data_IF_229152053702
#
_entry.id   IF_229152053702
#
_cell.length_a   1.000
_cell.length_b   1.000
_cell.length_c   1.000
_cell.angle_alpha   90.00
_cell.angle_beta   90.00
_cell.angle_gamma   90.00
#
_symmetry.space_group_name_H-M   'P 1'
#
loop_
_entity.id
_entity.type
_entity.pdbx_description
1 polymer ?
#
# COMPACT_ATOMS: atom_id res chain seq x y z
N UNK A 1 -5.60 -7.96 5.62
CA UNK A 1 -5.20 -8.42 4.66
C UNK A 1 -6.04 -9.92 4.69
N UNK A 2 -7.02 -9.99 5.30
CA UNK A 2 -7.90 -11.42 5.43
C UNK A 2 -8.43 -12.05 4.25
N UNK A 3 -9.37 -10.61 3.95
CA UNK A 3 -10.18 -11.22 2.78
C UNK A 3 -11.45 -12.06 2.65
N UNK A 4 -11.57 -12.71 4.22
CA UNK A 4 -13.11 -12.87 4.55
C UNK A 4 -13.84 -11.26 4.26
N UNK A 5 -15.03 -12.14 3.93
CA UNK A 5 -16.47 -11.46 3.52
C UNK A 5 -17.34 -11.90 4.20
N UNK A 6 -18.08 -11.02 4.67
CA UNK A 6 -18.73 -11.55 5.67
C UNK A 6 -20.23 -10.94 5.60
N UNK A 7 -20.32 -9.98 4.45
CA UNK A 7 -21.18 -9.36 4.01
C UNK A 7 -20.87 -8.55 2.10
N UNK A 8 -21.90 -8.85 0.97
CA UNK A 8 -21.15 -8.15 -0.09
C UNK A 8 -21.11 -6.58 0.40
N UNK A 9 -19.61 -6.42 -0.11
CA UNK A 9 -19.21 -4.60 -0.28
C UNK A 9 -19.81 -4.16 -1.61
N UNK A 10 -20.07 -4.90 -2.60
CA UNK A 10 -20.58 -4.14 -3.60
C UNK A 10 -22.06 -3.23 -3.59
N UNK A 11 -22.71 -3.66 -1.95
CA UNK A 11 -23.74 -3.63 -1.67
C UNK A 11 -24.29 -1.92 -0.56
N UNK A 12 -22.61 -1.99 -0.33
CA UNK A 12 -22.46 -0.82 0.88
C UNK A 12 -22.47 0.27 0.02
N UNK A 13 -23.76 1.16 1.00
CA UNK A 13 -23.02 2.49 0.48
C UNK A 13 -21.59 3.08 -0.39
N UNK A 14 -21.93 4.25 -1.04
CA UNK A 14 -20.51 4.64 -1.76
C UNK A 14 -19.86 4.99 -0.83
N UNK A 15 -19.75 5.75 0.78
CA UNK A 15 -19.07 5.81 1.82
C UNK A 15 -18.54 4.96 2.37
N UNK A 16 -19.28 3.47 2.71
CA UNK A 16 -19.25 2.23 2.96
C UNK A 16 -18.47 1.50 2.68
N UNK A 17 -18.30 1.15 1.16
CA UNK A 17 -17.31 0.73 0.34
C UNK A 17 -16.35 1.23 0.01
N UNK A 18 -16.06 2.86 0.01
CA UNK A 18 -15.13 3.84 -0.34
C UNK A 18 -13.86 3.83 0.89
N UNK A 19 -15.29 2.95 2.57
CA UNK A 19 -13.81 3.06 3.35
C UNK A 19 -13.15 1.26 3.24
N UNK A 20 -13.47 0.60 2.72
CA UNK A 20 -13.36 -0.69 2.58
C UNK A 20 -12.08 -0.73 1.86
N UNK A 21 -12.26 0.27 0.36
CA UNK A 21 -11.11 0.36 -0.29
C UNK A 21 -10.25 1.00 0.41
N UNK A 22 -10.07 2.16 0.64
CA UNK A 22 -9.36 3.15 1.26
C UNK A 22 -8.43 1.76 2.43
N UNK A 23 -9.30 0.89 3.15
CA UNK A 23 -8.44 0.29 3.92
C UNK A 23 -6.96 -0.89 3.93
N UNK A 24 -7.43 -1.02 1.82
CA UNK A 24 -6.63 -1.74 1.64
C UNK A 24 -5.76 -0.87 0.98
N UNK A 25 -6.16 0.62 0.19
CA UNK A 25 -5.36 0.90 -0.34
C UNK A 25 -4.21 2.00 0.81
N UNK A 26 -4.46 2.16 2.34
CA UNK A 26 -3.58 2.30 2.85
C UNK A 26 -2.16 0.99 3.14
N UNK A 27 -2.08 -0.03 2.42
CA UNK A 27 -1.21 -0.94 1.95
C UNK A 27 -1.05 -2.03 3.16
N UNK A 28 -2.40 -1.92 3.64
CA UNK A 28 -2.78 -3.45 4.65
C UNK A 28 -2.29 -3.14 5.95
N UNK A 29 -1.66 -2.05 6.55
CA UNK A 29 -0.66 -1.73 7.75
C UNK A 29 -1.24 -2.02 9.04
N UNK A 30 -2.92 -2.01 8.86
CA UNK A 30 -4.01 -2.33 10.22
C UNK A 30 -5.13 -2.30 10.27
N UNK A 31 -5.94 -3.52 10.35
CA UNK A 31 -4.84 -4.68 10.66
C UNK A 31 -4.54 -4.94 9.26
N UNK A 32 -3.00 -5.92 9.24
CA UNK A 32 -2.32 -6.12 8.71
C UNK A 32 -2.62 -7.78 8.28
N UNK A 33 -1.88 -7.72 7.02
CA UNK A 33 -1.68 -9.41 6.76
C UNK A 33 -0.60 -10.14 8.01
N UNK A 34 -0.68 -11.09 8.03
CA UNK A 34 0.35 -12.55 8.53
C UNK A 34 1.65 -12.19 8.42
N UNK A 35 2.58 -10.81 9.23
CA UNK A 35 4.18 -10.80 8.75
C UNK A 35 3.82 -9.54 8.06
N UNK A 36 3.15 -9.80 6.79
CA UNK A 36 3.01 -8.54 6.28
C UNK A 36 2.52 -6.88 6.26
N UNK A 37 1.50 -7.02 7.31
CA UNK A 37 1.51 -5.67 8.23
C UNK A 37 2.31 -5.21 8.98
N UNK A 38 3.30 -6.22 9.16
CA UNK A 38 4.17 -5.89 9.92
C UNK A 38 5.45 -4.63 9.36
N UNK A 39 6.16 -5.65 8.41
CA UNK A 39 7.30 -4.89 7.50
C UNK A 39 6.68 -3.53 6.90
N UNK A 40 5.45 -3.58 6.00
CA UNK A 40 4.51 -2.55 5.58
C UNK A 40 4.66 -1.28 6.90
N UNK A 41 4.45 -1.48 7.94
CA UNK A 41 4.44 -0.39 8.93
C UNK A 41 6.14 -0.45 9.09
N UNK A 42 7.11 -1.23 8.84
CA UNK A 42 8.34 -0.87 9.54
C UNK A 42 9.06 0.35 7.94
N UNK A 43 8.33 -0.33 6.54
CA UNK A 43 8.82 0.52 6.11
C UNK A 43 8.30 2.43 6.08
N UNK A 44 6.88 2.08 6.34
CA UNK A 44 6.27 3.48 6.87
C UNK A 44 7.30 4.23 7.81
N UNK A 45 7.81 3.31 8.92
CA UNK A 45 8.67 3.66 9.71
C UNK A 45 9.80 4.22 9.39
N UNK A 46 10.14 3.64 8.05
CA UNK A 46 12.07 4.31 7.67
C UNK A 46 11.57 5.80 6.77
N UNK A 47 10.37 5.49 6.19
CA UNK A 47 10.17 6.80 5.45
C UNK A 47 9.90 7.77 6.28
N UNK A 48 8.90 8.07 7.25
CA UNK A 48 8.63 8.51 8.51
C UNK A 48 9.71 9.56 9.19
N UNK A 49 10.69 8.54 9.57
CA UNK A 49 12.03 9.07 10.24
C UNK A 49 12.44 10.16 8.98
N UNK A 50 12.84 9.70 7.93
CA UNK A 50 13.34 9.91 6.79
C UNK A 50 13.02 11.76 6.72
N UNK A 51 11.85 11.76 6.48
CA UNK A 51 10.97 12.79 6.23
C UNK A 51 11.09 13.59 7.46
N UNK A 52 10.95 13.31 9.00
CA UNK A 52 11.19 13.95 9.79
C UNK A 52 12.71 14.45 10.34
N UNK A 53 13.73 13.79 9.70
CA UNK A 53 15.24 13.96 9.91
C UNK A 53 15.63 15.17 8.66
N UNK A 54 15.21 14.88 7.69
CA UNK A 54 15.45 16.34 6.94
C UNK A 54 14.42 17.53 7.22
N UNK A 55 13.22 17.24 7.94
CA UNK A 55 12.64 18.41 8.40
C UNK A 55 13.32 19.45 9.42
N UNK A 56 14.43 18.49 9.97
CA UNK A 56 14.68 19.21 11.14
C UNK A 56 16.27 19.50 10.91
N UNK A 57 16.84 19.22 9.40
CA UNK A 57 18.20 19.39 8.75
C UNK A 57 19.17 17.78 9.76
N UNK A 58 18.70 17.01 9.87
CA UNK A 58 19.28 16.01 10.70
C UNK A 58 19.24 14.36 9.53
N UNK A 59 20.71 13.61 10.27
CA UNK A 59 20.92 12.74 9.38
C UNK A 59 19.43 11.45 9.68
N UNK A 60 18.95 10.54 9.11
CA UNK A 60 17.79 10.25 9.68
C UNK A 60 18.37 8.67 10.10
N UNK A 61 17.38 8.28 11.09
CA UNK A 61 18.23 7.26 11.75
C UNK A 61 17.15 6.58 12.61
N UNK A 62 16.68 5.60 12.54
CA UNK A 62 15.92 4.30 12.97
C UNK A 62 16.32 3.34 13.57
N UNK A 63 16.01 2.82 14.96
CA UNK A 63 16.70 2.38 16.25
C UNK A 63 18.07 2.10 16.03
N UNK A 64 19.00 3.53 16.18
CA UNK A 64 20.41 3.48 16.72
C UNK A 64 21.11 3.20 14.79
N UNK A 65 19.83 3.00 14.03
CA UNK A 65 20.94 2.96 12.17
C UNK A 65 20.11 3.77 11.34
N UNK A 66 21.41 4.42 10.79
CA UNK A 66 21.64 5.77 9.64
C UNK A 66 20.95 5.07 9.01
N UNK A 67 19.88 5.63 8.21
CA UNK A 67 19.02 5.53 7.04
C UNK A 67 20.15 6.46 5.88
N UNK A 68 20.45 5.59 4.51
CA UNK A 68 21.02 6.52 3.39
C UNK A 68 20.66 6.32 2.50
N UNK A 69 21.20 6.90 1.34
CA UNK A 69 20.40 6.59 0.12
C UNK A 69 19.95 6.04 -0.62
N UNK A 70 20.32 4.62 -0.14
CA UNK A 70 19.95 2.69 -0.90
C UNK A 70 19.34 2.93 -0.05
N UNK A 71 19.16 2.80 0.96
CA UNK A 71 17.69 2.42 2.24
C UNK A 71 16.53 3.00 1.88
N UNK A 72 16.53 4.24 1.62
CA UNK A 72 15.55 4.98 0.87
C UNK A 72 15.60 4.83 -0.25
N UNK A 73 16.10 4.23 -1.70
CA UNK A 73 15.33 3.60 -2.62
C UNK A 73 14.94 2.10 -2.33
N UNK A 74 15.02 1.43 -1.27
CA UNK A 74 14.35 0.01 -1.39
C UNK A 74 13.54 0.51 -0.98
N UNK A 75 13.13 1.55 0.28
CA UNK A 75 11.95 1.92 0.91
C UNK A 75 10.82 2.31 -0.38
N UNK A 76 11.17 3.69 -1.18
CA UNK A 76 10.60 4.09 -2.09
C UNK A 76 9.73 3.37 -3.20
N UNK A 77 10.93 2.29 -3.72
CA UNK A 77 10.49 1.05 -4.45
C UNK A 77 9.34 0.18 -3.74
N UNK A 78 9.70 0.00 -2.78
CA UNK A 78 8.77 -0.77 -1.89
C UNK A 78 6.93 -0.39 -2.16
N UNK A 79 7.03 1.29 -1.57
CA UNK A 79 5.80 2.00 -1.82
C UNK A 79 4.98 1.71 -2.39
N UNK A 80 5.59 1.97 -3.83
CA UNK A 80 5.08 2.53 -5.13
C UNK A 80 5.05 1.14 -5.81
N UNK A 81 5.30 0.09 -5.41
CA UNK A 81 5.25 -1.73 -6.16
C UNK A 81 3.08 -1.72 -6.00
N UNK A 82 2.65 -1.26 -4.76
CA UNK A 82 1.14 -1.91 -4.81
C UNK A 82 0.13 -0.65 -5.63
N UNK A 83 0.78 0.53 -5.55
CA UNK A 83 0.01 1.65 -6.53
C UNK A 83 0.42 1.53 -7.88
N UNK A 84 1.05 0.96 -8.08
CA UNK A 84 1.90 1.39 -9.58
C UNK A 84 0.79 0.15 -9.89
N UNK A 85 0.83 -0.99 -9.31
CA UNK A 85 -0.17 -2.34 -10.00
C UNK A 85 -1.67 -1.77 -10.32
N UNK A 86 -2.12 -1.12 -9.15
CA UNK A 86 -3.63 -0.80 -8.85
C UNK A 86 -3.92 -0.01 -10.25
N UNK A 87 -2.78 1.16 -9.89
CA UNK A 87 -3.87 2.18 -11.33
C UNK A 87 -3.10 2.33 -12.54
N UNK A 88 -1.93 1.39 -12.89
CA UNK A 88 -1.78 0.71 -13.97
C UNK A 88 -2.52 -0.53 -14.84
N UNK A 89 -3.04 -1.23 -14.02
CA UNK A 89 -3.97 -2.57 -14.53
C UNK A 89 -5.48 -1.90 -14.76
N UNK A 90 -5.99 -0.92 -13.53
CA UNK A 90 -7.07 -0.26 -13.57
C UNK A 90 -7.41 0.76 -14.86
N UNK A 91 -6.30 1.67 -15.35
CA UNK A 91 -6.28 2.25 -16.10
C UNK A 91 -6.26 1.22 -17.61
N UNK A 92 -5.74 0.37 -17.35
CA UNK A 92 -5.65 -0.77 -18.95
C UNK A 92 -6.85 -1.32 -19.02
N UNK A 93 -7.76 -1.91 -18.06
CA UNK A 93 -8.87 -2.45 -18.09
C UNK A 93 -9.60 -1.58 -18.30
N UNK A 94 -9.86 -0.63 -18.05
CA UNK A 94 -11.08 0.65 -18.59
C UNK A 94 -10.31 1.20 -20.04
N UNK A 95 -9.17 1.32 -20.28
CA UNK A 95 -8.90 1.57 -21.87
C UNK A 95 -9.46 0.41 -23.11
N UNK A 96 -9.10 -0.63 -22.34
CA UNK A 96 -9.98 -1.88 -23.30
C UNK A 96 -11.20 -1.93 -23.21
N UNK A 97 -11.83 -1.85 -24.90
CA UNK A 97 -12.93 -2.43 -24.66
C UNK A 97 -13.67 -3.74 -24.37
N UNK A 98 -13.35 -4.42 -24.08
CA UNK A 98 -13.95 -6.21 -23.38
C UNK A 98 -13.94 -5.59 -21.95
N UNK A 99 -13.24 -5.28 -21.11
CA UNK A 99 -12.73 -5.58 -19.50
C UNK A 99 -13.82 -4.91 -19.08
N UNK A 100 -14.14 -4.04 -19.70
CA UNK A 100 -15.21 -3.02 -18.76
C UNK A 100 -16.80 -3.83 -18.98
N UNK A 101 -17.01 -5.03 -20.17
CA UNK A 101 -18.07 -5.54 -19.77
C UNK A 101 -18.36 -6.90 -18.46
N UNK A 102 -17.41 -6.76 -17.89
CA UNK A 102 -17.15 -7.55 -16.52
C UNK A 102 -18.23 -6.99 -15.38
N UNK A 103 -18.68 -5.13 -15.48
CA UNK A 103 -18.81 -4.68 -14.61
C UNK A 103 -20.29 -5.09 -14.62
N UNK A 104 -20.77 -5.59 -13.16
CA UNK A 104 -22.23 -5.71 -12.86
C UNK A 104 -23.13 -4.34 -12.47
N UNK A 105 -22.58 -3.00 -12.51
CA UNK A 105 -22.85 -1.94 -12.02
C UNK A 105 -22.22 -0.53 -12.63
N UNK A 106 -23.43 -0.02 -13.28
CA UNK A 106 -22.92 1.39 -14.17
C UNK A 106 -22.49 2.18 -13.26
N UNK A 107 -21.68 3.24 -14.03
CA UNK A 107 -21.41 4.86 -13.55
C UNK A 107 -20.01 4.71 -12.22
N UNK A 108 -20.06 5.52 -11.70
CA UNK A 108 -18.45 5.36 -10.65
C UNK A 108 -18.65 3.86 -9.83
N UNK A 109 -19.91 3.88 -9.97
CA UNK A 109 -19.92 2.16 -9.26
C UNK A 109 -19.12 0.98 -9.95
N UNK A 110 -19.44 1.37 -10.91
CA UNK A 110 -18.48 0.11 -12.17
C UNK A 110 -17.09 0.36 -11.96
N UNK A 111 -16.66 1.65 -12.36
CA UNK A 111 -15.45 2.28 -12.06
C UNK A 111 -14.70 1.50 -10.81
N UNK A 112 -15.62 1.89 -9.24
CA UNK A 112 -15.48 1.12 -8.30
C UNK A 112 -15.02 -0.53 -8.05
N UNK A 113 -15.97 -0.86 -8.44
CA UNK A 113 -15.51 -2.43 -8.95
C UNK A 113 -14.12 -3.38 -9.29
N UNK A 114 -14.24 -2.64 -10.42
CA UNK A 114 -12.48 -2.84 -11.32
C UNK A 114 -11.87 -2.25 -10.00
N UNK A 115 -11.42 -1.02 -9.94
CA UNK A 115 -10.33 -0.33 -9.02
C UNK A 115 -10.57 -1.05 -7.57
N UNK A 116 -11.38 -1.84 -7.12
CA UNK A 116 -11.48 -2.75 -5.81
C UNK A 116 -10.75 -3.92 -5.99
N UNK A 117 -11.10 -4.78 -6.97
CA UNK A 117 -10.54 -5.89 -7.46
C UNK A 117 -8.80 -6.09 -7.74
N UNK A 118 -8.89 -4.90 -8.27
CA UNK A 118 -7.01 -4.69 -8.37
C UNK A 118 -6.26 -4.01 -6.97
N UNK A 119 -7.02 -3.11 -6.50
CA UNK A 119 -6.72 -2.85 -5.46
C UNK A 119 -6.29 -4.14 -3.94
N UNK A 120 -7.38 -5.00 -4.17
CA UNK A 120 -7.37 -6.03 -3.54
C UNK A 120 -6.35 -7.32 -3.84
N UNK A 121 -6.02 -7.36 -5.25
CA UNK A 121 -5.04 -8.09 -5.51
C UNK A 121 -4.10 -7.74 -5.60
N UNK A 122 -3.84 -6.76 -5.92
CA UNK A 122 -2.36 -6.14 -5.74
C UNK A 122 -1.89 -5.97 -4.16
N UNK A 123 -2.53 -5.42 -2.85
CA UNK A 123 -2.31 -5.60 -1.63
C UNK A 123 -2.71 -6.67 -1.12
N UNK A 124 -3.01 -8.19 -1.83
CA UNK A 124 -3.02 -9.37 -1.42
C UNK A 124 -4.11 -9.72 -0.61
N UNK A 125 -5.33 -8.81 -0.13
CA UNK A 125 -6.15 -8.79 0.83
C UNK A 125 -7.10 -9.93 0.61
N UNK A 126 -7.68 -9.97 -0.45
CA UNK A 126 -8.34 -11.48 -1.34
C UNK A 126 -9.89 -11.05 -1.00
N UNK A 127 -10.11 -9.93 -0.55
CA UNK A 127 -11.94 -9.58 -0.43
C UNK A 127 -12.09 -9.18 -1.78
N UNK A 128 -13.57 -9.20 -2.29
CA UNK A 128 -14.12 -8.63 -3.68
C UNK A 128 -15.52 -7.62 -3.02
N UNK A 129 -15.41 -7.12 -3.72
CA UNK A 129 -16.84 -6.72 -4.48
C UNK A 129 -18.15 -7.68 -4.58
N UNK A 130 -17.31 -8.58 -5.41
CA UNK A 130 -18.63 -9.97 -6.09
C UNK A 130 -19.59 -9.50 -6.85
N UNK A 131 -19.35 -8.14 -7.10
CA UNK A 131 -20.55 -7.79 -8.86
C UNK A 131 -19.39 -7.77 -9.74
N UNK A 132 -17.92 -7.62 -9.98
CA UNK A 132 -17.01 -7.53 -10.96
C UNK A 132 -17.36 -9.11 -11.30
N UNK A 133 -17.47 -9.77 -12.60
CA UNK A 133 -17.32 -10.72 -13.28
C UNK A 133 -15.70 -11.33 -13.44
N UNK A 134 -15.01 -11.78 -12.32
CA UNK A 134 -13.39 -11.65 -12.60
C UNK A 134 -13.03 -13.19 -13.35
N UNK A 135 -14.15 -14.12 -13.74
CA UNK A 135 -13.31 -15.05 -15.04
C UNK A 135 -13.53 -14.85 -16.00
N UNK A 136 -12.67 -14.20 -16.29
CA UNK A 136 -12.14 -13.91 -17.39
C UNK A 136 -11.05 -14.09 -17.82
N UNK A 137 -10.81 -14.46 -19.13
CA UNK A 137 -9.20 -14.27 -19.24
C UNK A 137 -7.85 -13.31 -19.18
N UNK A 138 -8.66 -11.87 -18.94
CA UNK A 138 -7.93 -10.85 -18.80
C UNK A 138 -7.81 -10.66 -17.38
N UNK A 139 -8.94 -10.50 -16.52
CA UNK A 139 -9.02 -10.34 -15.18
C UNK A 139 -8.06 -11.54 -14.37
N UNK A 140 -8.40 -13.23 -14.55
CA UNK A 140 -7.34 -14.06 -14.20
C UNK A 140 -6.00 -14.03 -14.16
N UNK A 141 -6.01 -13.45 -15.70
CA UNK A 141 -4.11 -13.37 -15.89
C UNK A 141 -3.81 -11.59 -15.20
N UNK A 142 -4.62 -10.93 -15.25
CA UNK A 142 -4.19 -9.33 -14.88
C UNK A 142 -3.82 -9.28 -13.22
N UNK A 143 -4.98 -9.89 -12.49
CA UNK A 143 -5.00 -10.21 -11.02
C UNK A 143 -4.30 -10.97 -10.69
N UNK A 144 -3.84 -12.05 -11.28
CA UNK A 144 -2.84 -13.04 -10.86
C UNK A 144 -1.70 -12.45 -10.95
N UNK A 145 -0.98 -11.22 -11.96
CA UNK A 145 0.11 -11.11 -12.17
C UNK A 145 0.08 -9.52 -10.84
N UNK A 146 -0.61 -9.05 -10.55
CA UNK A 146 -0.96 -8.22 -9.37
C UNK A 146 -0.47 -8.14 -8.49
N UNK A 147 -1.21 -9.72 -8.00
CA UNK A 147 -0.83 -10.33 -6.90
C UNK A 147 0.24 -10.93 -6.90
N UNK A 148 0.86 -11.58 -7.69
CA UNK A 148 2.50 -12.11 -7.54
C UNK A 148 3.58 -11.01 -7.64
N UNK A 149 3.36 -9.94 -8.00
CA UNK A 149 4.01 -8.54 -8.26
C UNK A 149 4.03 -8.21 -6.99
N UNK A 150 2.46 -8.22 -6.37
CA UNK A 150 2.26 -7.23 -5.18
C UNK A 150 2.73 -7.72 -4.27
N UNK A 151 2.88 -9.17 -3.86
CA UNK A 151 3.46 -10.22 -2.57
C UNK A 151 4.81 -9.86 -2.85
N UNK A 152 5.63 -10.44 -3.80
CA UNK A 152 6.97 -11.03 -4.03
C UNK A 152 8.25 -10.03 -4.01
N UNK A 153 7.34 -8.78 -4.80
CA UNK A 153 8.27 -7.66 -5.32
C UNK A 153 8.53 -6.58 -4.09
N UNK A 154 7.86 -6.50 -3.24
CA UNK A 154 7.94 -6.05 -1.64
C UNK A 154 8.80 -7.11 -1.09
N UNK A 155 8.63 -8.11 -1.01
CA UNK A 155 9.48 -8.87 0.25
C UNK A 155 11.11 -9.13 -0.85
N UNK A 156 11.35 -8.93 -2.10
CA UNK A 156 12.69 -8.78 -2.14
C UNK A 156 13.03 -7.39 -2.02
N UNK A 157 12.50 -6.63 -1.77
CA UNK A 157 13.13 -5.26 -1.19
C UNK A 157 12.99 -5.04 0.11
N UNK A 158 11.90 -5.32 0.95
CA UNK A 158 12.12 -6.12 2.21
C UNK A 158 13.63 -6.71 3.00
N UNK A 159 13.91 -7.59 2.00
CA UNK A 159 14.64 -8.57 2.41
C UNK A 159 15.80 -7.85 1.91
N UNK A 160 16.04 -7.06 1.00
CA UNK A 160 17.29 -5.96 0.62
C UNK A 160 17.69 -5.31 1.84
N UNK A 161 16.73 -4.29 1.97
CA UNK A 161 16.91 -3.32 2.84
C UNK A 161 17.09 -3.96 4.35
N UNK A 162 16.52 -5.11 4.89
CA UNK A 162 16.79 -6.06 6.51
C UNK A 162 18.87 -6.37 6.18
N UNK A 163 19.15 -6.60 4.90
CA UNK A 163 20.60 -6.68 4.48
C UNK A 163 21.36 -5.72 4.77
N UNK A 164 20.87 -4.55 4.29
CA UNK A 164 21.52 -3.12 4.58
C UNK A 164 21.19 -2.76 6.15
N UNK A 165 20.27 -3.23 6.70
CA UNK A 165 20.27 -2.81 8.14
C UNK A 165 21.35 -3.78 9.29
N UNK A 166 21.47 -5.03 8.48
CA UNK A 166 22.07 -5.84 9.14
C UNK A 166 23.68 -5.36 9.09
N UNK A 167 24.02 -5.12 8.16
CA UNK A 167 25.80 -4.50 7.51
C UNK A 167 25.90 -3.10 8.43
N UNK A 168 25.56 -2.82 9.53
CA UNK A 168 25.48 -1.02 9.83
C UNK A 168 25.16 -1.15 11.08
N UNK A 169 26.70 -0.81 11.29
CA UNK A 169 26.90 -0.54 13.53
C UNK A 169 25.30 0.42 13.66
N UNK A 170 25.27 0.44 14.51
CA UNK A 170 24.41 0.88 15.84
C UNK A 170 25.14 2.18 16.14
N UNK A 171 24.63 3.76 16.15
CA UNK A 171 25.09 4.89 16.60
C UNK A 171 24.44 5.03 17.77
N UNK A 172 25.32 5.62 18.81
CA UNK A 172 24.35 6.43 20.37
C UNK A 172 23.70 7.22 20.02
N UNK A 173 22.70 7.07 20.93
CA UNK A 173 21.65 8.48 21.02
C UNK A 173 22.75 9.61 21.74
N UNK A 174 21.88 10.65 21.05
CA UNK A 174 22.31 11.91 21.03
C UNK A 174 20.47 12.83 21.18
N UNK A 175 21.17 14.48 21.46
CA UNK A 175 19.97 14.78 21.74
C UNK A 175 19.43 15.43 20.04
N UNK A 176 20.25 15.00 19.46
CA UNK A 176 19.08 15.08 17.95
C UNK A 176 18.55 14.09 17.49
N UNK A 177 18.22 12.76 18.33
CA UNK A 177 17.93 11.68 18.16
C UNK A 177 16.51 11.60 17.54
N UNK A 178 15.92 11.16 17.19
CA UNK A 178 14.19 11.40 16.86
C UNK A 178 13.76 10.27 18.02
N UNK A 179 12.93 10.85 18.85
CA UNK A 179 12.41 9.37 19.72
C UNK A 179 11.00 8.69 19.37
N UNK A 180 11.38 7.09 18.72
CA UNK A 180 10.50 6.92 17.84
C UNK A 180 9.15 6.33 18.99
N UNK A 181 9.16 6.21 20.23
CA UNK A 181 8.34 5.57 21.22
C UNK A 181 7.46 6.79 21.29
N UNK A 182 7.24 7.70 21.22
CA UNK A 182 6.64 9.35 22.17
C UNK A 182 5.56 9.33 20.82
N UNK A 183 4.46 9.56 21.53
CA UNK A 183 3.35 10.26 20.92
C UNK A 183 3.18 10.89 19.51
N UNK A 184 4.12 11.70 19.48
CA UNK A 184 4.14 12.68 18.42
C UNK A 184 5.01 11.90 17.35
N UNK A 185 5.99 10.55 17.59
CA UNK A 185 6.37 9.95 16.20
C UNK A 185 4.87 8.90 15.67
N UNK A 186 4.08 8.94 16.55
CA UNK A 186 2.83 8.08 16.00
C UNK A 186 1.77 8.70 15.11
N UNK A 187 2.32 9.90 15.67
CA UNK A 187 1.16 11.44 14.78
C UNK A 187 2.25 10.97 13.23
N UNK A 188 3.30 11.74 13.53
CA UNK A 188 4.31 11.55 12.20
C UNK A 188 3.86 10.22 11.67
N UNK A 189 4.06 9.09 11.98
CA UNK A 189 3.62 8.21 11.68
C UNK A 189 2.27 7.71 10.73
N UNK A 190 1.29 7.96 11.42
CA UNK A 190 -0.22 8.27 10.80
C UNK A 190 -0.09 8.95 9.96
N UNK A 191 0.45 10.43 9.84
CA UNK A 191 0.04 11.05 8.91
C UNK A 191 0.86 10.91 7.70
N UNK A 192 2.19 10.47 7.76
CA UNK A 192 3.12 10.05 6.42
C UNK A 192 2.18 9.04 5.49
N UNK A 193 1.54 7.96 6.57
CA UNK A 193 0.62 7.25 5.73
C UNK A 193 -0.56 7.83 5.20
N UNK A 194 -0.92 8.49 5.59
CA UNK A 194 -2.50 8.80 5.26
C UNK A 194 -2.18 9.62 3.89
N UNK A 195 -0.75 11.25 3.80
CA UNK A 195 -0.45 11.53 3.02
C UNK A 195 -0.50 10.79 1.65
N UNK A 196 0.46 9.81 2.08
CA UNK A 196 1.28 9.17 0.88
C UNK A 196 0.05 8.55 0.28
N UNK A 197 -1.02 7.60 0.95
CA UNK A 197 -1.97 7.17 0.53
C UNK A 197 -3.41 8.02 0.15
N UNK A 198 -3.33 9.42 0.54
CA UNK A 198 -4.32 10.41 0.32
C UNK A 198 -3.78 11.02 -1.67
N UNK A 199 -2.21 11.39 -1.26
CA UNK A 199 -1.89 11.47 -2.46
C UNK A 199 -1.79 10.50 -3.57
N UNK A 200 -1.68 9.79 -3.35
CA UNK A 200 -1.65 8.48 -4.52
C UNK A 200 -3.08 8.08 -4.74
N UNK A 201 -4.50 7.85 -4.36
CA UNK A 201 -5.76 7.23 -4.59
C UNK A 201 -6.55 8.31 -4.73
N UNK A 202 -6.17 9.70 -3.97
CA UNK A 202 -7.66 10.62 -4.47
C UNK A 202 -8.25 10.95 -5.28
N UNK A 203 -7.19 10.72 -6.41
CA UNK A 203 -7.98 11.02 -7.85
C UNK A 203 -9.01 10.10 -8.40
N UNK A 204 -8.04 8.71 -7.91
CA UNK A 204 -9.21 7.13 -8.46
C UNK A 204 -10.60 7.78 -7.57
N UNK A 205 -10.46 7.71 -6.64
CA UNK A 205 -11.40 7.65 -5.28
C UNK A 205 -12.69 8.93 -5.83
N UNK A 206 -12.35 10.03 -6.13
CA UNK A 206 -12.98 11.14 -6.83
C UNK A 206 -14.06 10.99 -7.87
N UNK A 207 -13.29 9.09 -8.79
CA UNK A 207 -14.13 9.13 -9.87
C UNK A 207 -15.38 8.44 -9.16
#
# INVERSE_FOLDING_TARGET
>A
STGAVNSFHSSFTGLGGGITMLGMQLGEIAPGGVGSGLYGMLIIAVIAVFLAGLMVGRTPEYLGKKIGPREIKLAALYILVTPALVLCFTAAALALPTPGNSMTNSGPHGFSEILYAYTSGANNNGSAFAGLNADTQWFNTTIGLAMLLGRFLPMVFVLALAGSFASRRPVPETAGTLRTAKPLFTGVLTGTLLIITGLTYFPALAL
#
